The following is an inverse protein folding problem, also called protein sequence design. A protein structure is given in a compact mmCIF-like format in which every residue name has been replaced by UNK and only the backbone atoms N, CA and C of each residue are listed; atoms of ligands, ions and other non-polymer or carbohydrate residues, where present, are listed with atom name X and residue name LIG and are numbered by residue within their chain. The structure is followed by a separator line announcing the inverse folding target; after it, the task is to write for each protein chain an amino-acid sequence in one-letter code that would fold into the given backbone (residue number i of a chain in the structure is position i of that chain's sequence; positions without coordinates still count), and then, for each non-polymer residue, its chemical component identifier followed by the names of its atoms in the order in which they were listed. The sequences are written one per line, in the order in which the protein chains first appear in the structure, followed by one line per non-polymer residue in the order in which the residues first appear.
data_IF_172976897070
#
_entry.id   IF_172976897070
#
_cell.length_a   1.000
_cell.length_b   1.000
_cell.length_c   1.000
_cell.angle_alpha   90.00
_cell.angle_beta   90.00
_cell.angle_gamma   90.00
#
_symmetry.space_group_name_H-M   'P 1'
#
loop_
_entity.id
_entity.type
_entity.pdbx_description
1 polymer ?
#
# COMPACT_ATOMS: atom_id res chain seq x y z
N UNK A 1 12.75 15.48 -2.44
CA UNK A 1 13.59 14.58 -1.89
C UNK A 1 12.96 13.05 -1.44
N UNK A 2 13.57 12.55 -1.43
CA UNK A 2 13.46 11.14 -0.68
C UNK A 2 14.13 10.37 0.23
N UNK A 3 13.59 10.18 1.58
CA UNK A 3 14.09 9.94 2.89
C UNK A 3 13.78 8.76 3.22
N UNK A 4 14.26 7.87 3.18
CA UNK A 4 14.45 6.19 3.55
C UNK A 4 14.13 6.94 5.20
N UNK A 5 12.95 6.23 5.97
CA UNK A 5 12.84 6.18 7.43
C UNK A 5 13.58 4.91 8.20
N UNK A 6 14.62 4.38 7.33
CA UNK A 6 14.94 2.88 7.69
C UNK A 6 15.94 3.22 8.86
N UNK A 7 15.13 2.29 10.24
CA UNK A 7 16.03 2.17 11.63
C UNK A 7 15.74 3.34 12.67
N UNK A 8 14.58 4.18 12.17
CA UNK A 8 14.45 5.46 13.44
C UNK A 8 12.89 5.10 13.88
N UNK A 9 12.28 4.36 13.67
CA UNK A 9 11.31 3.58 14.43
C UNK A 9 11.06 2.29 15.56
N UNK A 10 10.24 2.79 16.05
CA UNK A 10 9.86 1.73 17.40
C UNK A 10 8.63 1.04 17.22
N UNK A 11 7.85 -0.23 17.29
CA UNK A 11 7.23 -1.17 16.74
C UNK A 11 6.62 -1.08 18.25
N UNK A 12 5.15 -1.24 18.36
CA UNK A 12 4.72 -1.92 19.11
C UNK A 12 3.22 -3.03 19.21
N UNK A 13 3.48 -4.43 19.48
CA UNK A 13 2.26 -5.32 19.27
C UNK A 13 1.03 -4.93 20.14
N UNK A 14 -0.09 -4.57 19.29
CA UNK A 14 -1.26 -3.85 20.29
C UNK A 14 -1.43 -4.67 21.18
N UNK A 15 -1.52 -4.61 22.19
CA UNK A 15 -2.01 -5.38 23.87
C UNK A 15 -3.60 -5.62 23.80
N UNK A 16 -4.23 -6.69 24.20
CA UNK A 16 -5.64 -6.77 24.23
C UNK A 16 -6.17 -5.67 25.28
N UNK A 17 -7.07 -4.90 24.68
CA UNK A 17 -7.70 -3.60 25.21
C UNK A 17 -7.12 -1.91 24.78
N UNK A 18 -6.10 -2.13 24.12
CA UNK A 18 -5.72 -0.65 23.41
C UNK A 18 -6.21 -0.82 22.37
N UNK A 19 -7.75 0.46 22.84
CA UNK A 19 -8.69 0.94 21.27
C UNK A 19 -8.25 1.83 21.06
N UNK A 20 -6.64 2.63 20.88
CA UNK A 20 -7.03 3.85 20.33
C UNK A 20 -5.42 4.85 20.82
N UNK A 21 -5.67 6.00 19.96
CA UNK A 21 -4.08 6.42 20.69
C UNK A 21 -4.43 7.61 21.52
N UNK A 22 -5.59 7.60 22.44
CA UNK A 22 -5.75 8.45 23.36
C UNK A 22 -5.50 7.35 24.73
N UNK A 23 -5.40 6.41 24.54
CA UNK A 23 -5.04 5.03 25.39
C UNK A 23 -3.45 5.10 25.70
N UNK A 24 -3.01 5.20 24.76
CA UNK A 24 -1.48 4.90 24.05
C UNK A 24 -1.20 6.00 24.69
N UNK A 25 -1.55 7.36 24.57
CA UNK A 25 -0.70 8.65 25.04
C UNK A 25 -0.95 8.81 26.63
N UNK A 26 -1.83 7.81 27.38
CA UNK A 26 -2.10 8.39 28.47
C UNK A 26 -1.43 6.82 29.63
N UNK A 27 -0.40 6.12 28.95
CA UNK A 27 0.73 5.05 29.55
C UNK A 27 1.83 5.05 28.68
N UNK A 28 3.20 5.80 29.67
CA UNK A 28 4.71 5.99 28.92
C UNK A 28 5.09 4.67 29.01
N UNK A 29 4.66 3.41 29.84
CA UNK A 29 5.47 2.41 29.78
C UNK A 29 5.12 1.35 28.97
N UNK A 30 4.83 1.60 27.96
CA UNK A 30 5.11 0.52 26.45
C UNK A 30 6.27 -0.20 26.22
N UNK A 31 6.18 -1.59 26.29
CA UNK A 31 7.26 -2.17 25.82
C UNK A 31 7.77 -2.23 24.07
N UNK A 32 7.91 -0.79 23.98
CA UNK A 32 8.61 -0.41 22.78
C UNK A 32 9.66 -1.12 22.14
N UNK A 33 9.74 -1.90 20.82
CA UNK A 33 10.84 -2.69 20.44
C UNK A 33 11.04 -1.55 19.22
N UNK A 34 12.68 -1.51 18.88
CA UNK A 34 13.63 -1.44 18.28
C UNK A 34 13.35 -2.44 16.87
N UNK A 35 13.00 -2.04 15.82
CA UNK A 35 13.06 -3.18 14.49
C UNK A 35 14.46 -3.21 14.08
N UNK A 36 14.68 -4.41 14.37
CA UNK A 36 16.23 -5.30 14.22
C UNK A 36 16.36 -5.34 12.15
N UNK A 37 15.69 -5.39 11.26
CA UNK A 37 15.70 -5.34 10.06
C UNK A 37 14.90 -4.24 9.23
N UNK A 38 15.38 -4.06 8.31
CA UNK A 38 15.00 -3.41 7.76
C UNK A 38 15.01 -3.48 5.61
N UNK A 39 13.58 -4.08 5.47
CA UNK A 39 12.36 -3.25 5.70
C UNK A 39 11.96 -4.53 7.07
N UNK A 40 11.21 -3.66 8.13
CA UNK A 40 10.70 -4.37 8.97
C UNK A 40 9.14 -5.53 8.45
N UNK A 41 10.02 -6.73 8.25
CA UNK A 41 8.82 -8.17 8.36
C UNK A 41 8.23 -8.63 9.25
N UNK A 42 7.42 -8.36 9.66
CA UNK A 42 6.42 -8.90 10.62
C UNK A 42 5.49 -10.52 10.43
N UNK A 43 5.79 -11.35 10.71
CA UNK A 43 4.94 -12.05 10.01
C UNK A 43 3.67 -12.50 10.09
N UNK A 44 2.78 -13.39 9.84
CA UNK A 44 1.12 -13.58 9.61
C UNK A 44 0.95 -13.44 11.40
N UNK A 45 -0.08 -12.65 11.82
CA UNK A 45 0.14 -12.53 13.17
C UNK A 45 -1.71 -11.40 13.06
N UNK A 46 -2.75 -11.68 13.38
CA UNK A 46 -4.03 -11.19 12.82
C UNK A 46 -4.24 -10.15 14.43
N UNK A 47 -2.65 -9.11 14.76
CA UNK A 47 -2.91 -8.02 15.65
C UNK A 47 -3.04 -6.79 14.95
N UNK A 48 -3.09 -6.23 15.19
CA UNK A 48 -2.57 -4.51 14.80
C UNK A 48 -1.72 -4.44 15.72
N UNK A 49 -0.15 -3.54 14.86
CA UNK A 49 1.03 -3.01 15.36
C UNK A 49 0.81 -1.35 15.61
N UNK A 50 1.49 -0.90 16.60
CA UNK A 50 1.47 0.63 16.18
C UNK A 50 3.19 0.65 16.11
N UNK A 51 3.10 1.67 14.98
CA UNK A 51 4.32 2.13 14.86
C UNK A 51 4.64 3.56 15.32
N UNK A 52 6.07 3.93 16.08
CA UNK A 52 6.05 5.88 16.56
C UNK A 52 7.40 5.75 15.60
N UNK A 53 7.19 7.55 15.20
CA UNK A 53 8.40 7.72 14.91
C UNK A 53 8.67 9.18 15.15
N UNK A 54 9.87 9.30 15.92
CA UNK A 54 9.99 10.72 16.30
C UNK A 54 10.87 12.01 14.57
N UNK A 55 9.63 12.30 14.41
CA UNK A 55 9.91 13.37 12.96
C UNK A 55 10.51 14.95 13.32
N UNK A 56 11.21 15.36 12.53
CA UNK A 56 11.75 16.53 12.89
C UNK A 56 11.61 17.50 11.57
N UNK A 57 10.37 18.01 11.23
CA UNK A 57 10.16 18.64 9.79
C UNK A 57 10.42 20.08 10.06
N UNK A 58 11.77 20.68 9.45
CA UNK A 58 12.70 21.80 9.47
C UNK A 58 11.33 22.65 9.06
N UNK A 59 11.54 24.14 9.47
CA UNK A 59 10.49 25.01 9.30
C UNK A 59 10.86 25.55 8.21
N UNK A 60 9.77 25.95 7.60
CA UNK A 60 8.87 26.32 5.88
C UNK A 60 9.72 24.85 4.88
N UNK A 61 9.67 24.17 4.97
CA UNK A 61 9.98 22.99 4.34
C UNK A 61 8.62 22.42 3.70
N UNK A 62 8.94 22.20 2.55
CA UNK A 62 7.63 22.00 1.43
C UNK A 62 6.59 20.73 2.16
N UNK A 63 5.49 20.86 1.45
CA UNK A 63 4.85 19.59 1.86
C UNK A 63 5.79 18.04 2.05
N UNK A 64 5.39 18.06 3.04
CA UNK A 64 6.33 16.25 3.26
C UNK A 64 4.71 15.10 3.00
N UNK A 65 4.73 14.22 2.55
CA UNK A 65 4.09 13.13 2.16
C UNK A 65 4.78 11.82 3.18
N UNK A 66 4.62 10.96 4.67
CA UNK A 66 5.10 9.60 4.74
C UNK A 66 4.02 8.90 3.54
N UNK A 67 5.03 7.94 2.88
CA UNK A 67 4.82 6.72 1.86
C UNK A 67 4.74 5.53 2.93
N UNK A 68 3.73 4.55 3.02
CA UNK A 68 3.63 3.90 3.48
C UNK A 68 3.94 2.28 2.43
N UNK A 69 4.82 2.07 1.37
CA UNK A 69 5.02 1.27 0.77
C UNK A 69 4.83 -0.26 0.63
N UNK A 70 3.55 -0.21 1.08
CA UNK A 70 2.87 -1.51 1.77
C UNK A 70 1.25 -1.73 0.61
N UNK A 71 1.11 -2.28 -0.50
CA UNK A 71 -0.41 -1.71 -0.92
C UNK A 71 -1.22 -3.05 -0.41
N UNK A 72 -0.87 -4.30 0.51
CA UNK A 72 -1.08 -4.99 1.15
C UNK A 72 -2.60 -4.80 2.51
N UNK A 73 -2.24 -3.25 2.89
CA UNK A 73 -2.16 -3.62 4.46
C UNK A 73 -3.89 -3.43 4.50
N UNK A 74 -4.52 -3.69 5.25
CA UNK A 74 -6.09 -3.85 5.50
C UNK A 74 -6.31 -2.49 5.95
N UNK A 75 -5.87 -1.82 7.20
CA UNK A 75 -6.14 -0.74 7.56
C UNK A 75 -4.92 -0.01 7.88
N UNK A 76 -4.84 1.21 8.04
CA UNK A 76 -3.55 2.06 8.77
C UNK A 76 -4.12 3.51 9.40
N UNK A 77 -4.05 3.77 10.41
CA UNK A 77 -4.53 5.08 10.73
C UNK A 77 -3.01 5.73 11.28
N UNK A 78 -3.38 7.00 10.80
CA UNK A 78 -2.05 8.12 10.79
C UNK A 78 -2.54 9.20 11.95
N UNK A 79 -1.44 9.16 12.64
CA UNK A 79 -1.48 10.21 14.17
C UNK A 79 -0.39 10.93 13.68
N UNK A 80 -0.50 12.30 13.92
CA UNK A 80 0.32 13.64 14.31
C UNK A 80 0.34 14.03 15.40
N UNK A 81 1.16 13.57 16.34
CA UNK A 81 0.68 14.05 18.19
C UNK A 81 1.93 15.17 18.71
N UNK A 82 1.75 16.12 19.26
CA UNK A 82 2.69 17.32 19.97
C UNK A 82 2.14 17.23 20.88
N UNK A 83 3.02 16.42 21.91
CA UNK A 83 2.76 15.99 23.66
C UNK A 83 1.55 15.38 23.87
N UNK A 84 0.45 16.23 23.86
CA UNK A 84 -0.72 15.16 24.43
C UNK A 84 -1.67 15.74 23.02
N UNK A 85 -1.53 16.52 22.42
CA UNK A 85 -2.27 17.67 21.15
C UNK A 85 -2.38 16.08 19.75
N UNK A 86 -3.52 15.82 19.08
CA UNK A 86 -3.60 15.33 18.00
C UNK A 86 -3.50 16.91 17.19
N UNK A 87 -2.48 16.43 16.23
CA UNK A 87 -2.15 17.69 14.88
C UNK A 87 -2.86 17.42 13.74
N UNK A 88 -3.15 15.90 13.44
CA UNK A 88 -3.49 15.75 12.40
C UNK A 88 -3.77 13.98 12.47
N UNK A 89 -4.87 13.52 11.93
CA UNK A 89 -5.71 12.16 11.75
C UNK A 89 -6.04 12.15 10.31
N UNK A 90 -5.62 10.97 9.71
CA UNK A 90 -5.80 9.92 8.23
C UNK A 90 -6.01 9.02 8.28
N UNK A 91 -6.92 8.07 7.49
CA UNK A 91 -6.87 6.75 7.55
C UNK A 91 -6.56 6.47 6.08
N UNK A 92 -6.27 5.45 5.94
CA UNK A 92 -6.11 4.58 4.89
C UNK A 92 -5.85 3.09 4.61
N UNK A 93 -6.39 2.67 3.58
CA UNK A 93 -6.55 0.94 3.92
C UNK A 93 -6.93 0.45 2.89
N UNK A 94 -6.79 -1.08 2.51
CA UNK A 94 -7.86 -1.51 1.49
C UNK A 94 -9.56 -0.95 1.74
N UNK A 95 -9.58 -1.78 3.49
CA UNK A 95 -11.23 -1.45 3.94
C UNK A 95 -11.34 -0.40 4.00
N UNK A 96 -11.50 0.86 3.54
CA UNK A 96 -11.59 2.25 3.37
C UNK A 96 -12.41 2.56 2.14
N UNK A 97 -13.62 2.79 1.95
CA UNK A 97 -14.03 2.68 0.84
C UNK A 97 -13.64 4.01 -0.59
N UNK A 98 -13.87 3.68 -1.10
CA UNK A 98 -12.80 4.27 -2.52
C UNK A 98 -13.02 5.85 -2.65
N UNK A 99 -14.26 6.46 -2.09
CA UNK A 99 -14.82 7.68 -2.29
C UNK A 99 -13.85 8.59 -0.64
N UNK A 100 -13.88 7.72 0.08
CA UNK A 100 -13.10 8.30 1.86
C UNK A 100 -11.78 8.15 1.51
N UNK A 101 -11.11 7.63 0.60
CA UNK A 101 -9.08 7.85 0.59
C UNK A 101 -8.94 9.14 0.29
N UNK A 102 -8.14 9.44 1.14
CA UNK A 102 -7.37 10.92 0.73
C UNK A 102 -6.68 11.02 -0.53
N UNK A 103 -6.44 10.19 -0.81
CA UNK A 103 -5.48 10.26 -1.87
C UNK A 103 -5.56 8.87 -2.66
N UNK A 104 -5.88 8.13 -3.81
CA UNK A 104 -5.86 7.25 -4.68
C UNK A 104 -4.52 6.94 -4.66
N UNK A 105 -3.32 6.63 -4.11
CA UNK A 105 -2.21 5.94 -4.83
C UNK A 105 -2.17 4.51 -4.20
N UNK A 106 -1.52 3.68 -5.04
CA UNK A 106 -1.48 2.36 -4.60
C UNK A 106 -0.52 1.44 -3.66
N UNK A 107 0.19 2.73 -2.90
CA UNK A 107 0.17 2.63 -1.54
C UNK A 107 -0.47 3.73 -0.76
N UNK A 108 -0.63 3.59 0.31
CA UNK A 108 -1.27 4.66 1.47
C UNK A 108 0.11 5.49 1.75
N UNK A 109 0.08 7.06 1.45
CA UNK A 109 0.28 8.45 1.57
C UNK A 109 -0.55 8.78 2.69
N UNK A 110 0.19 9.38 3.89
CA UNK A 110 -0.32 10.34 4.96
C UNK A 110 0.50 11.91 4.97
N UNK A 111 -0.09 13.06 4.52
CA UNK A 111 0.30 13.96 4.48
C UNK A 111 0.60 14.39 6.16
N UNK A 112 1.89 14.77 5.97
CA UNK A 112 2.96 15.34 7.48
C UNK A 112 2.19 17.21 7.47
N UNK A 113 2.05 17.40 8.90
CA UNK A 113 1.66 18.73 9.01
C UNK A 113 2.46 19.86 8.77
N UNK A 114 2.21 20.56 8.53
CA UNK A 114 2.90 21.91 7.50
C UNK A 114 2.95 23.09 8.92
N UNK A 115 4.55 23.51 9.19
CA UNK A 115 4.47 24.32 10.21
C UNK A 115 5.35 24.62 11.00
N UNK A 116 5.77 25.46 12.20
CA UNK A 116 6.46 25.09 13.63
C UNK A 116 5.92 24.50 14.48
N UNK A 117 5.90 23.19 14.10
CA UNK A 117 5.21 22.30 14.96
C UNK A 117 6.15 21.34 14.96
N UNK A 118 7.29 21.48 15.05
CA UNK A 118 8.87 20.63 16.00
C UNK A 118 9.28 20.93 17.42
N UNK A 119 9.48 19.92 17.54
CA UNK A 119 9.44 18.52 17.38
C UNK A 119 7.93 17.64 17.43
N UNK A 120 7.33 17.12 16.68
CA UNK A 120 6.16 16.01 16.60
C UNK A 120 6.24 14.30 16.71
N UNK A 121 5.36 13.63 17.17
CA UNK A 121 5.76 12.08 17.09
C UNK A 121 4.81 11.61 16.15
N UNK A 122 4.97 10.80 15.09
CA UNK A 122 4.07 10.20 14.06
C UNK A 122 3.84 8.97 14.79
N UNK A 123 2.72 8.58 15.14
CA UNK A 123 1.76 6.80 15.40
C UNK A 123 1.19 6.37 14.52
N UNK A 124 1.54 5.20 13.91
CA UNK A 124 0.35 4.56 12.95
C UNK A 124 0.52 3.21 13.45
N UNK A 125 -0.96 3.24 13.17
CA UNK A 125 -1.60 1.68 14.18
C UNK A 125 -2.49 1.21 12.31
N UNK A 126 -0.89 0.11 12.10
CA UNK A 126 -1.41 -0.80 11.13
C UNK A 126 -1.71 -2.19 11.09
N UNK A 127 -3.16 -2.58 10.43
CA UNK A 127 -3.55 -3.70 11.10
C UNK A 127 -3.24 -4.28 9.39
N UNK A 128 -2.73 -5.75 9.14
CA UNK A 128 -2.80 -6.30 8.26
C UNK A 128 -3.18 -7.92 8.77
N UNK A 129 -3.85 -8.71 7.45
CA UNK A 129 -4.49 -10.07 7.57
C UNK A 129 -3.10 -11.20 6.92
N UNK A 130 -2.04 -10.62 6.35
CA UNK A 130 -0.78 -10.43 5.54
C UNK A 130 0.65 -10.93 6.41
N UNK A 131 1.25 -11.27 5.95
CA UNK A 131 3.10 -11.10 6.19
C UNK A 131 2.86 -9.09 5.76
N UNK A 132 3.45 -8.37 6.83
CA UNK A 132 3.79 -7.04 6.50
C UNK A 132 5.20 -6.67 6.52
N UNK A 133 5.53 -5.94 5.16
CA UNK A 133 6.36 -5.34 4.91
C UNK A 133 6.40 -4.15 5.30
N UNK A 134 6.83 -3.17 6.01
CA UNK A 134 6.62 -1.31 6.19
C UNK A 134 7.99 -1.00 6.11
N UNK A 135 8.38 -0.89 4.66
CA UNK A 135 8.99 0.09 4.16
C UNK A 135 8.11 1.48 4.59
N UNK A 136 9.25 2.13 5.12
CA UNK A 136 8.73 3.80 5.49
C UNK A 136 9.52 4.73 4.87
N UNK A 137 8.77 5.71 3.82
CA UNK A 137 9.67 6.62 3.15
C UNK A 137 9.01 7.98 3.58
N UNK A 138 10.08 8.99 3.78
CA UNK A 138 9.14 10.28 4.05
C UNK A 138 9.71 10.72 2.14
N UNK A 139 8.60 11.60 1.65
CA UNK A 139 9.03 12.08 0.40
C UNK A 139 8.39 13.05 0.66
N UNK A 140 9.02 14.76 -0.33
CA UNK A 140 8.89 16.08 -0.72
C UNK A 140 7.36 15.83 -1.85
N UNK A 141 6.74 16.32 -1.77
CA UNK A 141 5.03 16.05 -2.58
C UNK A 141 5.13 16.44 -3.95
N UNK A 142 6.61 17.22 -4.26
CA UNK A 142 6.74 17.38 -6.09
C UNK A 142 7.34 15.86 -6.26
N UNK A 143 8.50 15.63 -5.28
CA UNK A 143 9.32 14.63 -5.38
C UNK A 143 8.53 13.21 -6.42
N UNK A 144 8.03 13.18 -4.97
CA UNK A 144 6.36 12.22 -4.96
C UNK A 144 5.79 11.75 -6.36
N UNK A 145 4.94 12.77 -6.61
CA UNK A 145 4.51 13.29 -7.67
C UNK A 145 5.19 12.78 -9.16
N UNK A 146 6.83 13.23 -9.41
CA UNK A 146 7.45 12.55 -10.64
C UNK A 146 7.90 11.15 -10.16
N UNK A 147 7.80 11.06 -9.44
CA UNK A 147 8.24 9.09 -9.14
C UNK A 147 7.11 8.59 -10.00
N UNK A 148 5.91 8.92 -9.02
CA UNK A 148 4.45 7.99 -9.74
C UNK A 148 4.51 8.27 -11.33
N UNK A 149 4.74 9.59 -11.78
CA UNK A 149 4.47 9.60 -13.37
C UNK A 149 5.58 9.14 -13.84
N UNK A 150 6.87 8.66 -13.27
CA UNK A 150 8.23 7.77 -14.26
C UNK A 150 7.81 6.68 -14.00
N UNK A 151 7.26 5.58 -12.89
CA UNK A 151 6.91 4.67 -12.95
C UNK A 151 5.67 4.23 -13.59
N UNK A 152 4.84 4.97 -13.49
CA UNK A 152 3.10 4.98 -14.38
C UNK A 152 3.68 5.06 -16.15
N UNK A 153 4.73 6.11 -16.80
CA UNK A 153 5.24 5.94 -17.76
C UNK A 153 5.97 4.26 -18.14
N UNK A 154 6.80 4.21 -17.28
CA UNK A 154 7.63 2.58 -17.44
C UNK A 154 6.49 1.51 -17.39
N UNK A 155 5.50 1.46 -16.74
CA UNK A 155 4.42 0.43 -16.46
C UNK A 155 3.39 0.52 -17.52
N UNK A 156 3.19 1.54 -18.06
CA UNK A 156 2.72 2.04 -19.72
C UNK A 156 3.15 1.73 -20.48
N UNK A 157 4.40 1.99 -20.48
CA UNK A 157 5.39 1.18 -21.65
C UNK A 157 5.59 -0.56 -21.70
N UNK A 158 5.84 -0.85 -20.38
CA UNK A 158 5.46 -2.56 -20.70
C UNK A 158 4.10 -3.20 -21.24
N UNK A 159 3.03 -2.36 -20.66
CA UNK A 159 1.64 -3.54 -20.99
C UNK A 159 1.59 -3.22 -22.25
N UNK A 160 2.09 -1.80 -23.30
CA UNK A 160 2.06 -1.38 -24.07
C UNK A 160 2.62 -2.61 -25.23
N UNK A 161 3.99 -2.87 -24.86
CA UNK A 161 4.94 -3.71 -25.44
C UNK A 161 4.39 -5.25 -25.59
N UNK A 162 3.82 -5.74 -24.34
CA UNK A 162 2.95 -6.89 -24.27
C UNK A 162 2.02 -6.64 -25.20
N UNK A 163 1.14 -6.12 -25.51
CA UNK A 163 -0.11 -6.04 -26.43
C UNK A 163 0.39 -5.72 -27.59
N UNK A 164 1.25 -5.06 -28.13
CA UNK A 164 1.95 -4.95 -29.45
C UNK A 164 2.31 -6.59 -29.68
N UNK A 165 3.04 -7.58 -28.86
CA UNK A 165 3.29 -8.73 -29.07
C UNK A 165 1.99 -9.45 -29.49
N UNK A 166 1.15 -9.40 -28.57
CA UNK A 166 -0.49 -10.21 -28.48
C UNK A 166 -1.28 -9.98 -29.93
N UNK A 167 -0.96 -8.45 -30.36
CA UNK A 167 -1.23 -8.05 -31.63
C UNK A 167 -0.32 -8.64 -32.93
N UNK A 168 1.02 -8.79 -32.39
CA UNK A 168 1.65 -9.16 -33.42
C UNK A 168 1.23 -11.10 -33.80
N UNK A 169 1.13 -11.75 -32.62
CA UNK A 169 0.71 -12.76 -32.82
C UNK A 169 -0.92 -13.53 -33.34
N UNK A 170 -1.76 -12.45 -33.08
CA UNK A 170 -2.79 -12.83 -33.48
C UNK A 170 -3.02 -12.38 -34.80
N UNK A 171 -2.08 -11.16 -35.58
CA UNK A 171 -2.07 -11.02 -36.84
C UNK A 171 -1.53 -12.92 -37.58
N UNK A 172 -0.15 -13.32 -36.80
CA UNK A 172 0.47 -14.36 -37.27
C UNK A 172 -0.58 -15.70 -37.29
N UNK A 173 -1.74 -15.35 -36.56
CA UNK A 173 -2.53 -16.28 -35.99
C UNK A 173 -3.55 -16.47 -37.68
N UNK A 174 -4.14 -15.23 -37.64
CA UNK A 174 -4.57 -15.20 -39.30
C UNK A 174 -3.91 -15.82 -40.29
N UNK A 175 -2.75 -15.65 -40.38
CA UNK A 175 -2.03 -15.62 -41.86
C UNK A 175 -1.85 -17.00 -41.70
N UNK A 176 -0.85 -18.29 -40.78
CA UNK A 176 -0.96 -19.67 -40.28
C UNK A 176 -1.63 -20.17 -40.05
N UNK A 177 -2.76 -19.86 -39.43
CA UNK A 177 -4.41 -20.87 -38.99
C UNK A 177 -3.61 -21.62 -37.31
N UNK A 178 -2.38 -21.21 -37.19
CA UNK A 178 -2.01 -22.19 -35.83
C UNK A 178 -2.58 -21.41 -34.81
N UNK A 179 -3.13 -22.32 -33.79
CA UNK A 179 -3.83 -22.13 -32.57
C UNK A 179 -2.75 -21.99 -31.89
N UNK A 180 -1.78 -22.52 -31.78
CA UNK A 180 -0.78 -21.63 -30.88
C UNK A 180 -0.10 -20.44 -30.65
N UNK A 181 -0.81 -20.03 -31.41
CA UNK A 181 -0.33 -18.39 -31.91
C UNK A 181 -1.73 -18.01 -30.95
N UNK A 182 -2.75 -17.86 -30.62
CA UNK A 182 -4.19 -17.97 -30.40
C UNK A 182 -3.82 -17.81 -28.77
N UNK A 183 -3.54 -19.28 -28.35
CA UNK A 183 -3.20 -19.56 -26.78
C UNK A 183 -2.01 -18.74 -25.97
N UNK A 184 -0.80 -18.16 -26.97
CA UNK A 184 -0.18 -17.09 -26.89
C UNK A 184 -1.17 -15.94 -26.34
N UNK A 185 -1.55 -15.48 -27.31
CA UNK A 185 -2.70 -13.99 -27.02
C UNK A 185 -3.30 -14.14 -25.83
N UNK A 186 -4.02 -14.98 -25.74
CA UNK A 186 -4.69 -15.12 -24.27
C UNK A 186 -3.93 -15.56 -23.21
N UNK A 187 -2.62 -16.09 -23.17
CA UNK A 187 -1.59 -16.30 -22.11
C UNK A 187 -1.31 -14.51 -21.37
N UNK A 188 -0.63 -13.64 -22.65
CA UNK A 188 -0.29 -12.03 -22.49
C UNK A 188 -1.94 -11.55 -22.15
N UNK A 189 -2.99 -11.74 -22.32
CA UNK A 189 -4.02 -10.77 -22.21
C UNK A 189 -4.28 -11.20 -20.96
N UNK A 190 -3.98 -12.30 -20.14
CA UNK A 190 -4.23 -13.32 -19.01
C UNK A 190 -3.37 -12.57 -17.75
N UNK A 191 -1.96 -12.37 -18.13
CA UNK A 191 -0.91 -12.01 -17.70
C UNK A 191 -1.00 -10.35 -17.15
N UNK A 192 -1.35 -9.72 -18.21
CA UNK A 192 -1.94 -8.04 -17.81
C UNK A 192 -3.18 -8.29 -17.13
N UNK A 193 -4.13 -8.88 -17.41
CA UNK A 193 -5.22 -8.68 -16.47
C UNK A 193 -4.64 -8.89 -14.73
N UNK A 194 -3.91 -10.21 -14.34
CA UNK A 194 -3.72 -10.05 -13.33
C UNK A 194 -2.60 -9.17 -12.82
N UNK A 195 -1.69 -9.28 -13.43
CA UNK A 195 -1.30 -7.13 -13.16
C UNK A 195 -1.90 -6.26 -12.58
N UNK A 196 -2.91 -6.16 -13.45
CA UNK A 196 -3.72 -5.36 -13.33
C UNK A 196 -4.74 -4.46 -11.54
N UNK A 197 -4.79 -6.36 -11.47
CA UNK A 197 -5.65 -7.03 -10.47
C UNK A 197 -4.64 -6.78 -9.00
N UNK A 198 -3.18 -7.06 -9.62
CA UNK A 198 -2.28 -7.06 -8.26
C UNK A 198 -2.39 -5.45 -8.07
N UNK A 199 -2.75 -4.71 -8.67
CA UNK A 199 -2.23 -2.74 -8.17
C UNK A 199 -3.95 -2.34 -7.90
N UNK A 200 -4.76 -3.21 -7.81
CA UNK A 200 -6.04 -2.44 -7.25
C UNK A 200 -7.13 -1.70 -7.97
N UNK A 201 -6.63 -2.42 -9.58
CA UNK A 201 -7.52 -1.83 -10.63
C UNK A 201 -8.50 -3.41 -10.49
N UNK A 202 -8.77 -4.23 -9.12
CA UNK A 202 -9.98 -5.09 -9.46
C UNK A 202 -11.18 -3.93 -9.46
N UNK A 203 -11.44 -3.08 -8.85
CA UNK A 203 -13.05 -2.55 -8.81
C UNK A 203 -12.95 -1.91 -10.48
N UNK A 204 -12.25 -1.39 -10.84
CA UNK A 204 -12.17 -0.83 -12.44
C UNK A 204 -12.59 -1.88 -13.65
N UNK A 205 -12.05 -3.17 -13.22
CA UNK A 205 -11.97 -4.25 -14.08
C UNK A 205 -13.15 -5.05 -14.21
N UNK A 206 -13.12 -5.37 -12.43
CA UNK A 206 -13.90 -6.71 -12.34
C UNK A 206 -15.25 -6.17 -11.60
N UNK A 207 -16.37 -5.66 -12.18
CA UNK A 207 -17.37 -4.85 -11.37
C UNK A 207 -17.75 -6.27 -10.26
N UNK A 208 -17.59 -6.98 -10.66
CA UNK A 208 -18.41 -8.39 -9.73
C UNK A 208 -17.48 -9.02 -8.61
N UNK A 209 -16.50 -8.33 -8.38
CA UNK A 209 -15.90 -8.42 -6.54
C UNK A 209 -16.88 -7.08 -5.77
N UNK A 210 -17.20 -6.66 -5.85
CA UNK A 210 -18.63 -5.76 -5.29
C UNK A 210 -19.96 -6.82 -4.24
N UNK A 211 -19.34 -8.45 -4.55
CA UNK A 211 -20.23 -9.27 -3.96
C UNK A 211 -19.38 -8.76 -2.30
N UNK A 212 -20.35 -8.64 -1.34
CA UNK A 212 -19.60 -8.36 -0.04
C UNK A 212 -18.84 -9.70 0.58
N UNK A 213 -17.66 -10.30 0.58
CA UNK A 213 -17.45 -11.34 1.06
C UNK A 213 -17.69 -11.28 2.27
N UNK A 214 -18.00 -12.34 3.09
CA UNK A 214 -18.21 -12.39 4.18
C UNK A 214 -16.23 -12.96 4.62
N UNK A 215 -16.00 -12.30 6.17
CA UNK A 215 -14.96 -13.06 6.63
C UNK A 215 -14.59 -14.24 6.85
N UNK A 216 -13.22 -15.14 6.49
CA UNK A 216 -13.49 -16.04 6.16
C UNK A 216 -13.58 -17.27 4.81
N UNK A 217 -13.87 -16.18 3.75
CA UNK A 217 -13.71 -16.89 2.34
C UNK A 217 -12.78 -15.72 1.59
N UNK A 218 -11.35 -16.47 1.41
CA UNK A 218 -10.85 -16.18 0.12
C UNK A 218 -11.20 -16.82 -0.67
N UNK A 219 -11.89 -16.11 -1.78
CA UNK A 219 -12.42 -16.85 -3.28
C UNK A 219 -11.16 -16.97 -3.89
N UNK A 220 -10.74 -18.41 -3.79
CA UNK A 220 -9.59 -17.91 -5.19
C UNK A 220 -10.04 -18.15 -6.50
N UNK A 221 -9.83 -16.77 -7.28
CA UNK A 221 -10.36 -16.76 -8.54
C UNK A 221 -9.21 -17.20 -9.07
N UNK A 222 -8.20 -17.67 -8.56
CA UNK A 222 -6.88 -18.59 -9.41
C UNK A 222 -6.98 -19.57 -9.31
N UNK A 223 -8.22 -20.29 -8.62
CA UNK A 223 -8.23 -21.44 -8.55
C UNK A 223 -9.38 -22.22 -9.76
N UNK A 224 -10.06 -21.66 -10.04
CA UNK A 224 -11.05 -21.92 -11.19
C UNK A 224 -10.60 -22.75 -12.46
N UNK A 225 -8.96 -21.87 -12.29
CA UNK A 225 -8.74 -22.56 -13.77
C UNK A 225 -7.72 -23.61 -14.45
N UNK A 226 -7.74 -24.24 -12.74
CA UNK A 226 -6.51 -25.93 -12.85
C UNK A 226 -7.93 -26.80 -12.76
N UNK A 227 -8.64 -26.81 -13.07
CA UNK A 227 -10.12 -28.39 -12.83
C UNK A 227 -10.35 -28.46 -14.16
N UNK A 228 -10.31 -27.93 -14.81
CA UNK A 228 -10.50 -28.26 -16.33
C UNK A 228 -8.97 -28.32 -17.27
N UNK A 229 -8.22 -29.14 -17.27
CA UNK A 229 -6.85 -29.40 -18.33
C UNK A 229 -6.97 -31.32 -18.13
#
# INVERSE_FOLDING_TARGET
MHVPLDGRFEYLAEPPGLQGLAQLLAHDGWPWKTAPNHPLSLGFRDRAYWLRIPLQVRPGAAHWLLELGSSTVAGVTFYAVRGRSVLAHQEAGHRLPLGARAMRYEAPVFELPSGDHDPFWVYLRVQSESSLQLPLAAWERSAYGLHVQRWALLQGGFVGALLVMALYNLVLFFGTRDRSYLYYVIFVLLGVLLQAVYRGFDLLLLPLTAVPLRPGQTVPLIFLYITVA
#
